data_IF_065180514439
#
_entry.id   IF_065180514439
#
_cell.length_a   1.000
_cell.length_b   1.000
_cell.length_c   1.000
_cell.angle_alpha   90.00
_cell.angle_beta   90.00
_cell.angle_gamma   90.00
#
_symmetry.space_group_name_H-M   'P 1'
#
loop_
_entity.id
_entity.type
_entity.pdbx_description
1 polymer ?
#
# COMPACT_ATOMS: atom_id res chain seq x y z
N UNK A 1 -8.64 5.54 -8.84
CA UNK A 1 -9.42 5.13 -10.03
C UNK A 1 -10.61 4.29 -9.90
N UNK A 2 -11.45 5.07 -10.68
CA UNK A 2 -12.97 4.96 -10.83
C UNK A 2 -13.23 3.09 -11.25
N UNK A 3 -14.14 2.23 -10.53
CA UNK A 3 -14.38 0.97 -10.96
C UNK A 3 -15.67 0.76 -11.60
N UNK A 4 -16.59 0.34 -12.40
CA UNK A 4 -17.89 0.27 -12.98
C UNK A 4 -18.06 -0.82 -12.86
N UNK A 5 -19.01 -1.18 -12.03
CA UNK A 5 -19.62 -2.95 -11.79
C UNK A 5 -21.16 -2.64 -12.29
N UNK A 6 -21.45 -3.39 -13.75
CA UNK A 6 -22.87 -3.00 -14.10
C UNK A 6 -23.85 -3.96 -13.20
N UNK A 7 -24.72 -3.22 -13.07
CA UNK A 7 -26.51 -4.05 -12.44
C UNK A 7 -26.94 -3.69 -13.22
N UNK A 8 -28.52 -4.59 -12.84
CA UNK A 8 -29.67 -4.82 -13.27
C UNK A 8 -30.10 -3.42 -13.30
N UNK A 9 -30.09 -2.16 -12.60
CA UNK A 9 -30.79 -0.87 -12.67
C UNK A 9 -29.75 0.27 -13.19
N UNK A 10 -28.88 -0.52 -13.83
CA UNK A 10 -27.77 0.74 -14.77
C UNK A 10 -25.91 0.41 -13.94
N UNK A 11 -24.94 0.92 -14.46
CA UNK A 11 -23.52 1.31 -13.92
C UNK A 11 -23.51 2.14 -12.17
N UNK A 12 -22.89 1.34 -11.32
CA UNK A 12 -22.53 1.46 -10.60
C UNK A 12 -20.85 1.80 -10.54
N UNK A 13 -21.03 2.97 -9.76
CA UNK A 13 -19.28 3.24 -9.80
C UNK A 13 -18.88 3.41 -8.54
N UNK A 14 -17.88 2.38 -8.49
CA UNK A 14 -17.07 3.05 -6.94
C UNK A 14 -15.37 3.44 -7.21
N UNK A 15 -14.84 3.86 -6.18
CA UNK A 15 -13.17 4.12 -5.88
C UNK A 15 -12.63 3.33 -5.65
N UNK A 16 -12.16 2.84 -6.35
CA UNK A 16 -10.37 2.25 -5.91
C UNK A 16 -9.14 3.09 -5.19
N UNK A 17 -9.27 2.77 -4.26
CA UNK A 17 -7.94 3.85 -3.23
C UNK A 17 -6.82 3.11 -3.13
N UNK A 18 -5.63 3.36 -3.45
CA UNK A 18 -4.83 2.75 -2.78
C UNK A 18 -3.72 3.86 -2.03
N UNK A 19 -3.28 3.48 -0.87
CA UNK A 19 -2.52 4.30 0.02
C UNK A 19 -1.42 3.36 0.80
N UNK A 20 -0.25 4.03 0.41
CA UNK A 20 0.98 3.56 1.19
C UNK A 20 1.41 4.33 2.54
N UNK A 21 2.15 3.65 3.02
CA UNK A 21 2.71 4.22 4.10
C UNK A 21 3.90 3.62 4.59
N UNK A 22 4.59 4.77 5.00
CA UNK A 22 5.96 4.63 5.35
C UNK A 22 6.95 4.63 6.24
N UNK A 23 7.71 4.70 7.38
CA UNK A 23 8.41 5.20 8.50
C UNK A 23 9.95 5.88 7.90
N UNK A 24 10.45 5.10 6.65
CA UNK A 24 11.42 5.15 5.90
C UNK A 24 12.85 4.83 6.38
N UNK A 25 12.42 3.65 7.74
CA UNK A 25 13.29 2.95 8.70
C UNK A 25 13.02 1.48 8.74
N UNK A 26 12.36 1.10 7.53
CA UNK A 26 12.11 -0.60 7.09
C UNK A 26 11.07 -0.61 7.58
N UNK A 27 9.54 -0.28 7.99
CA UNK A 27 8.24 -0.79 8.12
C UNK A 27 7.66 -0.02 6.49
N UNK A 28 7.37 -0.45 5.51
CA UNK A 28 6.29 -0.21 4.78
C UNK A 28 4.67 -1.03 4.86
N UNK A 29 3.70 -0.19 4.17
CA UNK A 29 2.60 -0.77 4.82
C UNK A 29 1.65 -0.43 3.30
N UNK A 30 0.96 -0.81 2.94
CA UNK A 30 -0.01 -0.70 2.38
C UNK A 30 -1.51 -1.30 1.83
N UNK A 31 -2.22 -0.05 1.81
CA UNK A 31 -4.02 -0.27 1.98
C UNK A 31 -4.58 0.05 0.92
N UNK A 32 -5.44 -1.02 0.19
CA UNK A 32 -6.64 -0.85 -1.43
C UNK A 32 -7.80 -1.18 -0.28
N UNK A 33 -8.90 -0.08 -0.93
CA UNK A 33 -9.95 0.05 -0.77
C UNK A 33 -11.06 0.95 -1.62
N UNK A 34 -11.98 -0.09 -2.02
CA UNK A 34 -13.44 0.62 -2.81
C UNK A 34 -14.30 1.05 -1.50
N UNK A 35 -14.62 2.67 -2.12
CA UNK A 35 -15.81 3.19 -1.48
C UNK A 35 -16.75 4.06 -2.95
N UNK A 36 -18.29 4.49 -2.23
CA UNK A 36 -18.96 4.69 -3.05
C UNK A 36 -18.35 6.92 -3.61
N UNK A 37 -17.72 7.38 -2.44
CA UNK A 37 -17.57 8.16 -1.93
C UNK A 37 -15.64 8.23 -2.11
N UNK A 38 -14.76 9.56 -2.46
CA UNK A 38 -13.14 9.21 -2.28
C UNK A 38 -13.05 9.44 -0.93
N UNK A 39 -13.50 10.66 -0.38
CA UNK A 39 -13.19 10.72 1.13
C UNK A 39 -13.03 9.66 2.26
N UNK A 40 -13.92 8.78 2.23
CA UNK A 40 -14.49 7.74 2.88
C UNK A 40 -13.53 6.34 2.70
N UNK A 41 -13.27 6.35 1.38
CA UNK A 41 -12.14 5.04 0.46
C UNK A 41 -10.99 5.62 1.00
N UNK A 42 -10.44 6.99 1.15
CA UNK A 42 -8.87 7.65 1.14
C UNK A 42 -9.06 6.74 3.40
N UNK A 43 -9.69 7.43 4.01
CA UNK A 43 -9.75 7.19 5.38
C UNK A 43 -10.11 5.59 5.99
N UNK A 44 -10.23 5.49 5.03
CA UNK A 44 -10.64 3.77 5.59
C UNK A 44 -9.60 2.72 4.85
N UNK A 45 -8.89 3.28 3.60
CA UNK A 45 -7.36 2.77 3.40
C UNK A 45 -6.07 3.07 4.44
N UNK A 46 -5.95 4.24 4.93
CA UNK A 46 -5.21 4.63 5.74
C UNK A 46 -5.66 3.75 7.06
N UNK A 47 -6.49 2.72 7.31
CA UNK A 47 -6.52 2.42 8.93
C UNK A 47 -6.10 1.06 8.19
N UNK A 48 -6.58 0.30 6.89
CA UNK A 48 -6.09 -0.50 6.28
C UNK A 48 -4.62 -0.86 5.97
N UNK A 49 -4.28 0.10 5.71
CA UNK A 49 -2.64 0.75 5.45
C UNK A 49 -2.19 0.11 7.31
N UNK A 50 -2.58 0.71 7.80
CA UNK A 50 -1.95 0.85 9.04
C UNK A 50 -1.66 -0.47 9.97
N UNK A 51 -2.94 -1.30 9.57
CA UNK A 51 -2.95 -3.01 10.07
C UNK A 51 -2.02 -3.87 9.03
N UNK A 52 -1.81 -3.79 7.80
CA UNK A 52 -1.03 -4.76 7.08
C UNK A 52 0.35 -4.13 7.41
N UNK A 53 1.06 -3.44 8.51
CA UNK A 53 2.40 -3.50 8.24
C UNK A 53 3.87 -4.52 8.10
N UNK A 54 4.40 -4.04 7.18
CA UNK A 54 5.59 -5.49 7.20
C UNK A 54 6.85 -4.51 7.15
N UNK A 55 7.58 -4.88 8.20
CA UNK A 55 8.87 -5.18 8.13
C UNK A 55 9.70 -5.45 6.90
N UNK A 56 10.33 -4.61 6.33
CA UNK A 56 11.31 -4.89 5.37
C UNK A 56 13.01 -4.73 5.29
N UNK A 57 13.37 -6.06 5.68
CA UNK A 57 14.99 -6.45 5.90
C UNK A 57 15.58 -5.81 5.03
N UNK A 58 16.89 -4.77 5.32
CA UNK A 58 17.92 -3.49 4.94
C UNK A 58 18.80 -4.64 5.02
N UNK A 59 19.68 -4.54 3.83
CA UNK A 59 20.94 -5.22 3.27
C UNK A 59 22.45 -4.31 3.24
N UNK A 60 23.16 -4.77 2.79
CA UNK A 60 24.22 -4.34 2.06
C UNK A 60 24.21 -5.03 0.33
N UNK A 61 24.94 -4.31 -0.24
CA UNK A 61 25.24 -5.22 -1.55
C UNK A 61 26.68 -5.50 -1.93
N UNK A 62 27.63 -5.00 -1.29
CA UNK A 62 29.00 -5.26 -0.98
C UNK A 62 29.35 -5.69 0.76
N UNK A 63 30.33 -4.87 0.81
CA UNK A 63 30.97 -4.81 2.18
C UNK A 63 29.98 -3.86 3.01
N UNK A 64 29.85 -4.31 4.76
CA UNK A 64 29.10 -3.70 5.26
C UNK A 64 29.37 -2.36 6.11
N UNK A 65 29.58 -1.60 5.17
CA UNK A 65 29.82 -0.46 5.45
C UNK A 65 29.01 0.47 6.05
N UNK A 66 29.25 1.34 6.70
CA UNK A 66 27.96 2.10 7.02
C UNK A 66 26.34 1.95 7.79
N UNK A 67 25.35 2.13 6.57
CA UNK A 67 24.02 1.94 6.91
C UNK A 67 23.51 1.17 5.76
N UNK A 68 22.37 0.41 6.36
CA UNK A 68 22.10 -0.50 4.99
C UNK A 68 21.46 -0.24 4.10
N UNK A 69 21.91 -0.14 2.60
CA UNK A 69 21.41 0.82 1.32
C UNK A 69 20.68 0.32 0.28
N UNK A 70 20.72 -1.47 0.45
CA UNK A 70 20.16 -3.01 -0.58
C UNK A 70 19.18 -3.31 0.24
N UNK A 71 18.41 -4.40 -0.57
CA UNK A 71 17.89 -5.72 -0.27
C UNK A 71 18.82 -6.91 0.02
N UNK A 72 19.06 -7.53 1.05
CA UNK A 72 19.70 -8.58 1.16
C UNK A 72 19.87 -9.64 0.41
N UNK A 73 19.26 -9.77 -0.47
CA UNK A 73 18.81 -10.70 -1.75
C UNK A 73 17.71 -10.61 -2.31
N UNK A 74 18.00 -11.15 -3.69
CA UNK A 74 17.04 -10.81 -4.55
C UNK A 74 15.54 -11.37 -4.14
N UNK A 75 14.43 -11.03 -4.76
CA UNK A 75 13.07 -10.97 -4.28
C UNK A 75 12.17 -10.62 -5.46
N UNK A 76 11.34 -11.81 -5.36
CA UNK A 76 10.58 -11.55 -6.99
C UNK A 76 9.05 -11.61 -6.43
#
# INVERSE_FOLDING_TARGET
>A
MPGQKQTRAGQRTRFKTFVAIGDSNGHICLGVKYSKEVATAIRSAIILAKLSVVPVRRGYWGNKIGKPHTVPCKVF
#
